data_IF_438200959957
#
_entry.id   IF_438200959957
#
_cell.length_a   1.000
_cell.length_b   1.000
_cell.length_c   1.000
_cell.angle_alpha   90.00
_cell.angle_beta   90.00
_cell.angle_gamma   90.00
#
_symmetry.space_group_name_H-M   'P 1'
#
loop_
_entity.id
_entity.type
_entity.pdbx_description
1 polymer ?
#
# COMPACT_ATOMS: atom_id res chain seq x y z
N UNK A 1 38.68 29.88 4.92
CA UNK A 1 37.02 30.44 5.48
C UNK A 1 36.43 30.16 5.17
N UNK A 2 35.96 30.54 3.53
CA UNK A 2 34.91 29.92 2.30
C UNK A 2 34.50 28.50 2.66
N UNK A 3 35.51 27.96 2.58
CA UNK A 3 35.61 26.26 2.19
C UNK A 3 34.64 26.01 3.72
N UNK A 4 34.81 26.36 5.33
CA UNK A 4 33.77 25.25 5.71
C UNK A 4 32.36 26.15 5.91
N UNK A 5 32.21 27.43 5.54
CA UNK A 5 30.88 27.90 5.52
C UNK A 5 30.15 27.31 4.56
N UNK A 6 30.89 26.96 3.28
CA UNK A 6 30.23 26.39 2.55
C UNK A 6 30.20 24.60 2.49
N UNK A 7 30.82 23.71 3.43
CA UNK A 7 30.86 22.78 4.08
C UNK A 7 29.36 22.72 5.08
N UNK A 8 29.43 23.61 5.82
CA UNK A 8 28.19 23.52 6.71
C UNK A 8 26.67 24.18 6.04
N UNK A 9 27.10 24.69 4.74
CA UNK A 9 25.53 24.86 3.97
C UNK A 9 24.96 23.81 3.55
N UNK A 10 26.24 23.38 2.47
CA UNK A 10 26.01 21.83 2.21
C UNK A 10 24.99 20.60 3.53
N UNK A 11 25.73 20.67 4.82
CA UNK A 11 25.75 19.52 5.79
C UNK A 11 24.41 19.69 6.10
N UNK A 12 23.96 21.42 6.61
CA UNK A 12 22.64 21.66 7.30
C UNK A 12 21.51 22.41 6.54
N UNK A 13 22.00 22.62 5.08
CA UNK A 13 21.06 22.70 3.84
C UNK A 13 20.81 22.33 3.23
N UNK A 14 21.84 22.08 2.73
CA UNK A 14 21.38 21.46 1.17
C UNK A 14 20.83 19.40 1.45
N UNK A 15 21.85 19.10 2.20
CA UNK A 15 21.64 17.56 2.37
C UNK A 15 20.20 17.13 3.29
N UNK A 16 19.94 17.66 4.35
CA UNK A 16 18.82 17.33 5.12
C UNK A 16 17.52 18.37 3.80
N UNK A 17 17.65 18.79 3.14
CA UNK A 17 16.61 19.32 2.26
C UNK A 17 16.51 18.43 1.44
N UNK A 18 17.75 17.81 0.84
CA UNK A 18 17.57 16.88 -0.26
C UNK A 18 16.76 14.99 0.57
N UNK A 19 17.16 15.31 1.28
CA UNK A 19 16.60 13.49 2.46
C UNK A 19 14.98 14.00 2.57
N UNK A 20 14.41 15.29 2.75
CA UNK A 20 12.96 15.57 2.87
C UNK A 20 12.40 15.17 1.82
N UNK A 21 12.94 16.15 0.57
CA UNK A 21 12.39 15.91 -0.71
C UNK A 21 12.34 14.22 -1.01
N UNK A 22 13.55 13.70 -1.04
CA UNK A 22 13.25 12.48 -1.45
C UNK A 22 12.52 11.24 -0.36
N UNK A 23 12.38 11.47 0.39
CA UNK A 23 11.48 11.09 1.80
C UNK A 23 9.65 11.34 1.14
N UNK A 24 9.50 12.12 0.75
CA UNK A 24 8.39 12.75 0.42
C UNK A 24 7.93 12.16 -1.10
N UNK A 25 9.15 11.76 -2.10
CA UNK A 25 8.80 11.64 -3.07
C UNK A 25 8.49 9.66 -3.46
N UNK A 26 9.21 9.55 -2.17
CA UNK A 26 8.97 8.35 -2.19
C UNK A 26 7.48 7.30 -1.53
N UNK A 27 7.23 8.37 -0.37
CA UNK A 27 5.91 8.13 0.40
C UNK A 27 4.75 8.41 -0.53
N UNK A 28 5.05 9.56 -1.08
CA UNK A 28 4.05 9.33 -2.56
C UNK A 28 3.44 8.32 -3.13
N UNK A 29 4.85 8.07 -3.81
CA UNK A 29 5.17 7.09 -4.60
C UNK A 29 4.09 5.73 -4.33
N UNK A 30 4.87 5.43 -2.96
CA UNK A 30 4.01 4.22 -2.29
C UNK A 30 2.66 4.11 -1.82
N UNK A 31 2.24 5.67 -2.06
CA UNK A 31 1.04 6.00 -1.68
C UNK A 31 0.42 5.47 -2.89
N UNK A 32 0.42 6.40 -3.71
CA UNK A 32 -0.13 5.89 -5.09
C UNK A 32 -0.08 4.84 -5.82
N UNK A 33 0.70 4.04 -5.40
CA UNK A 33 0.73 2.15 -5.63
C UNK A 33 -0.18 1.49 -4.29
N UNK A 34 -0.28 1.68 -3.88
CA UNK A 34 -1.37 0.86 -2.63
C UNK A 34 -2.57 1.50 -3.34
N UNK A 35 -2.71 2.64 -3.52
CA UNK A 35 -3.73 3.26 -4.10
C UNK A 35 -4.59 2.48 -5.51
N UNK A 36 -3.66 2.39 -6.15
CA UNK A 36 -3.80 1.59 -7.25
C UNK A 36 -4.08 -0.08 -7.17
N UNK A 37 -3.26 -0.82 -6.13
CA UNK A 37 -3.17 -2.18 -5.98
C UNK A 37 -4.63 -2.41 -5.17
N UNK A 38 -5.04 -1.75 -4.40
CA UNK A 38 -6.61 -1.56 -3.87
C UNK A 38 -7.81 -1.71 -4.89
N UNK A 39 -7.58 -0.77 -5.59
CA UNK A 39 -8.28 -0.40 -7.17
C UNK A 39 -8.46 -1.82 -8.11
N UNK A 40 -7.24 -2.22 -8.56
CA UNK A 40 -7.31 -3.24 -9.39
C UNK A 40 -7.55 -4.24 -8.93
N UNK A 41 -7.00 -4.80 -7.63
CA UNK A 41 -7.65 -5.91 -6.78
C UNK A 41 -9.40 -5.37 -6.67
N UNK A 42 -9.89 -4.84 -6.39
CA UNK A 42 -10.68 -4.81 -6.38
C UNK A 42 -11.60 -5.19 -7.71
N UNK A 43 -11.06 -4.43 -8.68
CA UNK A 43 -11.84 -4.56 -10.13
C UNK A 43 -11.26 -6.07 -10.62
N UNK A 44 -9.88 -6.46 -10.11
CA UNK A 44 -10.02 -8.17 -10.60
C UNK A 44 -11.23 -9.36 -9.68
N UNK A 45 -11.92 -8.62 -8.80
CA UNK A 45 -12.78 -9.54 -7.49
C UNK A 45 -13.93 -9.71 -8.66
N UNK A 46 -14.33 -8.79 -9.30
CA UNK A 46 -15.55 -8.82 -10.26
C UNK A 46 -15.79 -9.66 -11.03
N UNK A 47 -14.19 -10.85 -11.28
CA UNK A 47 -14.55 -11.86 -12.35
C UNK A 47 -15.21 -13.14 -11.77
N UNK A 48 -15.89 -13.26 -12.77
CA UNK A 48 -17.08 -14.43 -12.71
C UNK A 48 -15.75 -16.07 -11.90
N UNK A 49 -16.28 -16.33 -11.04
CA UNK A 49 -15.63 -17.77 -10.50
C UNK A 49 -16.32 -17.89 -8.89
N UNK A 50 -15.99 -18.45 -7.96
CA UNK A 50 -15.95 -19.21 -7.01
C UNK A 50 -15.48 -18.07 -6.20
N UNK A 51 -15.93 -18.32 -4.68
CA UNK A 51 -15.37 -16.78 -4.01
C UNK A 51 -14.08 -16.78 -3.20
N UNK A 52 -12.90 -18.12 -3.39
CA UNK A 52 -12.21 -18.34 -3.30
C UNK A 52 -11.16 -17.92 -4.80
N UNK A 53 -11.75 -18.29 -5.75
CA UNK A 53 -11.07 -17.99 -7.32
C UNK A 53 -10.90 -16.40 -7.30
N UNK A 54 -12.11 -15.65 -6.65
CA UNK A 54 -12.57 -14.05 -7.17
C UNK A 54 -11.37 -13.52 -6.20
N UNK A 55 -11.23 -14.23 -5.17
CA UNK A 55 -10.28 -13.62 -3.73
C UNK A 55 -8.63 -13.94 -4.10
N UNK A 56 -8.51 -14.95 -4.59
CA UNK A 56 -6.92 -14.77 -5.19
C UNK A 56 -6.75 -14.29 -6.40
N UNK A 57 -7.70 -14.00 -7.42
CA UNK A 57 -7.26 -13.04 -8.30
C UNK A 57 -7.54 -11.49 -7.87
N UNK A 58 -8.02 -11.15 -6.91
CA UNK A 58 -7.86 -9.86 -6.51
C UNK A 58 -7.20 -9.56 -5.64
N UNK A 59 -6.16 -10.79 -5.08
CA UNK A 59 -4.82 -10.92 -4.55
C UNK A 59 -3.68 -10.43 -5.09
N UNK A 60 -3.65 -10.87 -6.49
CA UNK A 60 -2.81 -11.06 -7.28
C UNK A 60 -2.92 -10.04 -7.78
N UNK A 61 -3.72 -9.56 -8.56
CA UNK A 61 -3.75 -8.18 -9.11
C UNK A 61 -3.18 -6.99 -8.35
N UNK A 62 -3.38 -7.12 -6.82
CA UNK A 62 -3.43 -6.14 -6.11
C UNK A 62 -1.78 -6.15 -6.03
N UNK A 63 -1.21 -7.66 -5.78
CA UNK A 63 0.23 -7.87 -5.42
C UNK A 63 0.89 -7.13 -6.77
N UNK A 64 0.82 -7.68 -8.06
CA UNK A 64 1.15 -6.92 -8.98
C UNK A 64 1.64 -5.57 -9.20
N UNK A 65 0.25 -4.45 -8.62
CA UNK A 65 0.73 -3.42 -8.48
C UNK A 65 1.32 -2.58 -7.47
N UNK A 66 1.53 -3.38 -6.64
CA UNK A 66 2.36 -2.95 -5.71
C UNK A 66 3.74 -3.87 -5.30
N UNK A 67 4.24 -4.22 -6.52
CA UNK A 67 5.58 -5.56 -6.28
C UNK A 67 6.86 -4.81 -5.96
N UNK A 68 7.01 -3.59 -6.45
CA UNK A 68 8.27 -2.69 -6.12
C UNK A 68 7.73 -2.46 -4.83
N UNK A 69 7.14 -2.31 -3.88
CA UNK A 69 7.09 -2.11 -2.68
C UNK A 69 7.15 -3.30 -1.84
N UNK A 70 6.75 -4.72 -2.63
CA UNK A 70 6.67 -6.02 -2.27
C UNK A 70 8.36 -6.76 -2.43
N UNK A 71 9.21 -6.14 -3.32
CA UNK A 71 10.68 -6.34 -3.50
C UNK A 71 11.36 -5.21 -2.44
N UNK A 72 11.06 -4.17 -2.17
CA UNK A 72 11.90 -3.30 -1.41
C UNK A 72 11.76 -3.77 0.18
N UNK A 73 10.57 -4.23 0.46
CA UNK A 73 10.72 -4.42 1.59
C UNK A 73 10.93 -6.55 2.02
N UNK A 74 10.91 -6.61 1.06
CA UNK A 74 11.32 -8.29 1.15
C UNK A 74 10.00 -9.44 1.39
N UNK A 75 9.31 -7.97 1.25
CA UNK A 75 7.66 -9.01 2.09
C UNK A 75 7.02 -9.61 1.09
N UNK A 76 6.24 -11.07 1.11
CA UNK A 76 5.79 -11.49 -0.04
C UNK A 76 4.18 -11.45 0.00
N UNK A 77 3.01 -11.23 -0.58
CA UNK A 77 1.74 -11.31 -0.70
C UNK A 77 1.40 -13.03 -0.47
N UNK A 78 0.77 -13.47 0.53
CA UNK A 78 -0.01 -15.11 0.59
C UNK A 78 -0.95 -15.04 -0.15
N UNK A 79 -1.03 -15.07 -1.48
CA UNK A 79 -2.64 -14.78 -2.32
C UNK A 79 -3.42 -15.92 -2.38
N UNK A 80 -2.94 -17.20 -1.37
CA UNK A 80 -3.25 -18.79 -1.03
C UNK A 80 -4.99 -18.51 -0.08
N UNK A 81 -4.33 -17.61 1.05
CA UNK A 81 -5.22 -17.44 1.89
C UNK A 81 -5.88 -15.84 1.86
N UNK A 82 -5.11 -14.64 1.01
CA UNK A 82 -5.49 -13.56 1.53
C UNK A 82 -6.70 -13.10 2.31
N UNK A 83 -5.98 -13.48 3.68
CA UNK A 83 -6.37 -12.67 4.75
C UNK A 83 -5.82 -12.05 5.47
N UNK A 84 -4.50 -11.88 5.10
CA UNK A 84 -3.38 -11.45 5.60
C UNK A 84 -2.60 -10.20 4.83
N UNK A 85 -1.46 -9.24 5.71
CA UNK A 85 -1.11 -8.34 5.09
C UNK A 85 0.15 -9.36 4.48
N UNK A 86 0.94 -7.90 3.54
CA UNK A 86 0.75 -7.46 3.25
C UNK A 86 -1.09 -6.99 1.53
N UNK A 87 -1.58 -7.94 1.66
CA UNK A 87 -2.80 -8.06 0.95
C UNK A 87 -3.97 -8.53 1.81
N UNK A 88 -5.02 -8.11 2.36
CA UNK A 88 -5.92 -8.68 2.73
C UNK A 88 -7.25 -8.65 1.88
N UNK A 89 -7.85 -9.31 1.41
CA UNK A 89 -9.00 -9.44 0.46
C UNK A 89 -10.05 -9.83 1.63
N UNK A 90 -11.47 -9.33 2.02
CA UNK A 90 -12.76 -9.97 2.83
C UNK A 90 -13.27 -10.86 2.20
N UNK A 91 -13.88 -11.89 3.36
CA UNK A 91 -14.88 -12.97 2.35
C UNK A 91 -16.08 -11.75 1.86
N UNK A 92 -17.22 -12.42 1.53
CA UNK A 92 -18.14 -11.48 1.13
C UNK A 92 -18.74 -11.00 1.74
N UNK A 93 -19.47 -9.50 1.71
CA UNK A 93 -20.51 -9.49 2.91
C UNK A 93 -21.25 -8.61 1.78
N UNK A 94 -22.69 -8.00 3.00
CA UNK A 94 -23.69 -7.21 2.07
C UNK A 94 -22.62 -5.78 1.93
N UNK A 95 -23.45 -5.19 0.55
CA UNK A 95 -23.14 -3.77 0.65
C UNK A 95 -23.55 -2.84 1.33
N UNK A 96 -23.17 -2.01 1.88
CA UNK A 96 -23.74 -0.96 2.79
C UNK A 96 -24.88 0.14 1.84
N UNK A 97 -25.77 -0.07 2.34
CA UNK A 97 -27.03 0.76 1.57
C UNK A 97 -27.69 -0.13 0.77
N UNK A 98 -26.83 -1.31 0.56
CA UNK A 98 -27.63 -2.46 -0.97
C UNK A 98 -27.68 -3.96 -0.08
N UNK A 99 -28.56 -4.26 0.71
CA UNK A 99 -28.51 -5.47 1.48
C UNK A 99 -28.56 -7.09 0.80
N UNK A 100 -29.12 -6.49 -0.69
CA UNK A 100 -29.20 -7.42 -1.53
C UNK A 100 -28.18 -7.79 -3.01
N UNK A 101 -27.36 -6.87 -2.62
CA UNK A 101 -25.70 -6.84 -3.16
C UNK A 101 -24.55 -7.75 -1.89
N UNK A 102 -23.68 -8.32 -2.65
CA UNK A 102 -22.94 -8.51 -2.16
C UNK A 102 -21.39 -7.91 -2.40
N UNK A 103 -20.38 -7.43 -1.70
CA UNK A 103 -19.07 -6.75 -1.96
C UNK A 103 -17.78 -7.42 -1.57
N UNK A 104 -16.95 -7.32 -2.12
CA UNK A 104 -15.44 -7.36 -1.42
C UNK A 104 -14.51 -6.25 -1.75
N UNK A 105 -14.36 -6.10 -0.02
CA UNK A 105 -13.30 -4.94 0.21
C UNK A 105 -11.09 -6.04 -0.23
N UNK A 106 -10.85 -5.02 -0.81
CA UNK A 106 -9.13 -5.06 -0.76
C UNK A 106 -8.66 -4.32 0.13
N UNK A 107 -7.74 -4.52 1.10
CA UNK A 107 -7.23 -3.73 1.67
C UNK A 107 -5.30 -4.45 1.33
N UNK A 108 -4.88 -3.24 0.94
CA UNK A 108 -2.95 -3.41 0.91
C UNK A 108 -2.37 -2.49 1.86
N UNK A 109 -2.08 -3.10 2.55
CA UNK A 109 -0.73 -2.23 3.19
C UNK A 109 0.56 -2.33 3.85
N UNK A 110 1.55 -1.22 3.45
CA UNK A 110 2.86 -1.43 3.90
C UNK A 110 3.34 -0.87 4.95
N UNK A 111 4.04 -2.00 5.93
CA UNK A 111 4.57 -1.41 7.15
C UNK A 111 6.44 -0.45 7.01
N UNK A 112 5.95 0.75 7.33
CA UNK A 112 7.31 1.56 6.73
C UNK A 112 7.97 1.68 8.40
N UNK A 113 7.92 1.09 9.30
CA UNK A 113 8.57 0.98 10.70
C UNK A 113 9.42 0.18 10.70
N UNK A 114 9.29 -1.16 10.17
CA UNK A 114 10.38 -2.12 9.52
C UNK A 114 11.05 -1.96 8.29
N UNK A 115 10.42 -0.83 7.57
CA UNK A 115 10.93 -1.22 6.22
C UNK A 115 11.21 0.85 5.61
N UNK A 116 12.15 1.30 6.34
CA UNK A 116 11.89 2.76 6.01
C UNK A 116 12.65 3.26 4.64
N UNK A 117 12.34 4.34 4.49
CA UNK A 117 12.82 4.82 3.14
C UNK A 117 14.18 5.21 3.25
N UNK A 118 14.38 5.75 4.63
CA UNK A 118 15.56 7.06 4.86
C UNK A 118 15.69 6.25 6.40
N UNK A 119 17.24 5.90 6.14
CA UNK A 119 17.71 5.08 7.53
C UNK A 119 17.36 6.21 8.79
N UNK A 120 17.19 5.89 9.93
CA UNK A 120 16.41 6.87 11.14
C UNK A 120 15.03 7.61 11.27
N UNK A 121 14.27 7.54 10.21
CA UNK A 121 13.43 8.30 10.02
C UNK A 121 12.07 7.91 10.41
N UNK A 122 12.21 6.07 10.38
CA UNK A 122 11.04 5.55 11.50
C UNK A 122 10.35 5.98 12.74
N UNK A 123 11.64 6.61 13.84
CA UNK A 123 10.82 7.04 15.12
C UNK A 123 10.36 8.39 14.88
N UNK A 124 11.34 9.04 14.18
CA UNK A 124 10.52 10.71 14.29
C UNK A 124 9.20 10.51 13.08
N UNK A 125 9.15 10.15 12.24
CA UNK A 125 7.81 10.05 11.25
C UNK A 125 6.46 8.93 11.77
N UNK A 126 7.35 8.02 12.49
CA UNK A 126 6.00 6.57 13.15
C UNK A 126 5.27 7.53 14.39
N UNK A 127 6.08 9.01 14.83
CA UNK A 127 5.46 9.80 15.62
C UNK A 127 4.33 10.68 15.04
N UNK A 128 4.46 11.28 13.90
CA UNK A 128 4.29 12.69 12.96
C UNK A 128 3.02 11.78 12.14
N UNK A 129 3.36 10.66 11.67
CA UNK A 129 1.90 10.31 10.80
C UNK A 129 1.07 9.27 10.62
N UNK A 130 1.52 7.97 11.86
CA UNK A 130 0.76 7.17 12.14
C UNK A 130 0.71 6.35 11.62
N UNK A 131 1.27 5.32 12.15
CA UNK A 131 1.30 3.96 11.94
C UNK A 131 0.45 2.93 10.75
N UNK A 132 1.57 2.98 9.59
CA UNK A 132 0.84 1.93 8.72
C UNK A 132 0.66 2.43 6.98
N UNK A 133 1.19 3.02 6.15
CA UNK A 133 0.66 3.35 4.60
C UNK A 133 -0.54 2.29 4.46
N UNK A 134 -1.47 2.47 4.57
CA UNK A 134 -2.76 1.62 3.99
C UNK A 134 -3.70 2.17 2.72
N UNK A 135 -4.12 1.44 2.33
CA UNK A 135 -5.21 1.53 1.27
C UNK A 135 -6.26 0.65 0.83
N UNK A 136 -7.53 0.71 1.04
CA UNK A 136 -8.95 0.09 0.99
C UNK A 136 -9.46 0.65 0.27
N UNK A 137 -10.15 -0.54 -0.71
CA UNK A 137 -11.15 0.01 -2.24
C UNK A 137 -12.27 -1.16 -1.71
N UNK A 138 -13.37 -1.08 -2.14
CA UNK A 138 -14.51 -2.43 -1.89
C UNK A 138 -15.14 -2.17 -3.88
N UNK A 139 -15.43 -3.47 -3.70
CA UNK A 139 -16.38 -3.59 -5.15
C UNK A 139 -16.99 -4.70 -4.84
N UNK A 140 -18.41 -4.50 -5.49
CA UNK A 140 -19.92 -5.17 -5.88
C UNK A 140 -19.75 -5.90 -6.55
N UNK A 141 -20.00 -6.98 -6.24
CA UNK A 141 -20.09 -8.41 -7.13
C UNK A 141 -21.67 -8.15 -7.72
N UNK A 142 -21.74 -8.48 -8.85
CA UNK A 142 -23.09 -8.67 -9.98
C UNK A 142 -22.54 -9.97 -9.98
N UNK A 143 -24.14 -10.43 -9.37
CA UNK A 143 -24.27 -11.81 -8.78
C UNK A 143 -25.56 -12.36 -10.15
N UNK A 144 -25.01 -11.33 -10.90
CA UNK A 144 -26.19 -12.10 -12.48
C UNK A 144 -27.71 -12.47 -12.14
N UNK A 145 -28.67 -11.76 -12.22
CA UNK A 145 -29.93 -11.74 -12.27
C UNK A 145 -30.23 -12.08 -13.89
#
# INVERSE_FOLDING_TARGET
MVTVEYALLLMLGVIPLLMLLFTGVMMFAAQQSLSLASAEGARASLRYGTTAERRSAACMAAKGSMEWLLTYSGSQANCASADGAPVAVSQPFACAGTPDRQCMQVTVSFDYDDHPFVPGTATMMGWFLGRDMRSTAVAQLDLGE
#
